data_IF_209119085945
#
_entry.id   IF_209119085945
#
_cell.length_a   1.000
_cell.length_b   1.000
_cell.length_c   1.000
_cell.angle_alpha   90.00
_cell.angle_beta   90.00
_cell.angle_gamma   90.00
#
_symmetry.space_group_name_H-M   'P 1'
#
loop_
_entity.id
_entity.type
_entity.pdbx_description
1 polymer ?
#
# COMPACT_ATOMS: atom_id res chain seq x y z
N UNK A 1 12.62 -4.83 -15.36
CA UNK A 1 11.68 -4.25 -14.47
C UNK A 1 11.68 -3.35 -14.74
N UNK A 2 9.93 -3.09 -14.81
CA UNK A 2 9.57 -1.72 -15.13
C UNK A 2 8.70 -0.88 -13.65
N UNK A 3 8.87 0.32 -13.55
CA UNK A 3 8.20 1.01 -12.47
C UNK A 3 7.46 2.32 -13.37
N UNK A 4 5.89 2.33 -13.35
CA UNK A 4 5.25 3.03 -13.76
C UNK A 4 4.58 4.08 -12.77
N UNK A 5 4.73 5.62 -12.86
CA UNK A 5 4.73 6.80 -12.11
C UNK A 5 3.52 7.36 -12.45
N UNK A 6 2.44 7.38 -11.66
CA UNK A 6 1.09 7.95 -11.99
C UNK A 6 1.13 9.29 -11.18
N UNK A 7 0.22 10.10 -12.03
CA UNK A 7 -0.24 11.36 -11.01
C UNK A 7 -1.80 11.71 -11.60
N UNK A 8 -3.14 11.46 -10.87
CA UNK A 8 -4.03 11.65 -10.76
C UNK A 8 -4.66 10.54 -11.72
N UNK A 9 -4.13 9.20 -11.71
CA UNK A 9 -4.36 7.71 -12.05
C UNK A 9 -4.01 7.90 -13.30
N UNK A 10 -2.68 8.70 -14.22
CA UNK A 10 -2.14 8.85 -15.52
C UNK A 10 -1.18 8.48 -15.22
N UNK A 11 -0.04 7.29 -16.27
CA UNK A 11 1.07 7.41 -16.39
C UNK A 11 2.05 8.36 -16.91
N UNK A 12 2.87 9.49 -16.05
CA UNK A 12 3.21 10.34 -16.18
C UNK A 12 5.18 9.99 -16.86
N UNK A 13 5.48 8.82 -16.20
CA UNK A 13 6.58 8.23 -16.33
C UNK A 13 6.60 6.63 -16.58
N UNK A 14 7.36 6.40 -17.53
CA UNK A 14 7.90 4.71 -17.46
C UNK A 14 9.57 4.62 -16.93
N UNK A 15 9.38 4.07 -15.65
CA UNK A 15 11.18 4.16 -15.22
C UNK A 15 11.62 2.51 -15.61
N UNK A 16 12.31 2.28 -16.37
CA UNK A 16 12.94 0.95 -17.24
C UNK A 16 14.45 0.86 -16.61
N UNK A 17 15.50 1.62 -16.15
CA UNK A 17 16.50 1.78 -15.62
C UNK A 17 16.73 2.14 -14.07
N UNK A 18 15.97 1.01 -12.88
CA UNK A 18 16.08 1.29 -11.76
C UNK A 18 17.38 1.04 -11.44
N UNK A 19 18.09 2.36 -10.50
CA UNK A 19 19.57 1.53 -9.93
C UNK A 19 19.32 0.14 -8.43
N UNK A 20 18.03 0.81 -7.68
CA UNK A 20 18.20 0.42 -6.56
C UNK A 20 16.69 -0.27 -6.36
N UNK A 21 16.58 -0.89 -5.90
CA UNK A 21 15.45 -1.04 -5.64
C UNK A 21 14.93 -2.44 -4.57
N UNK A 22 13.81 -2.05 -3.42
CA UNK A 22 13.98 -2.78 -1.96
C UNK A 22 12.74 -3.08 -1.64
N UNK A 23 11.64 -4.20 -2.13
CA UNK A 23 10.77 -4.59 -1.56
C UNK A 23 10.40 -5.25 -0.19
N UNK A 24 9.83 -4.48 1.25
CA UNK A 24 10.04 -4.69 2.44
C UNK A 24 8.26 -5.18 2.31
N UNK A 25 7.99 -6.44 2.47
CA UNK A 25 6.90 -7.55 3.12
C UNK A 25 7.07 -8.45 4.42
N UNK A 26 6.49 -7.84 5.00
CA UNK A 26 6.37 -8.74 6.41
C UNK A 26 5.02 -9.08 7.10
N UNK A 27 5.15 -9.95 7.72
CA UNK A 27 4.15 -10.35 8.44
C UNK A 27 3.29 -9.54 9.36
N UNK A 28 4.16 -8.89 9.72
CA UNK A 28 3.34 -7.80 10.75
C UNK A 28 2.78 -6.51 9.94
N UNK A 29 2.42 -6.88 8.73
CA UNK A 29 2.27 -5.93 7.55
C UNK A 29 2.47 -4.82 7.45
N UNK A 30 4.08 -4.47 7.61
CA UNK A 30 4.71 -3.68 6.95
C UNK A 30 4.70 -4.19 5.87
N UNK A 31 4.55 -3.18 4.55
CA UNK A 31 4.37 -3.22 3.08
C UNK A 31 5.00 -1.86 2.34
N UNK A 32 6.10 -1.50 2.57
CA UNK A 32 6.86 -0.58 1.55
C UNK A 32 7.85 -1.04 0.49
N UNK A 33 8.03 -0.13 -0.27
CA UNK A 33 8.59 -0.23 -1.77
C UNK A 33 9.57 1.13 -1.91
N UNK A 34 11.05 0.79 -1.62
CA UNK A 34 12.01 1.88 -1.82
C UNK A 34 12.75 1.61 -3.27
N UNK A 35 13.04 2.90 -4.22
CA UNK A 35 13.81 2.63 -5.06
C UNK A 35 14.76 3.87 -5.87
N UNK A 36 15.57 3.87 -5.96
CA UNK A 36 16.61 5.28 -7.05
C UNK A 36 16.47 4.84 -8.41
N UNK A 37 16.29 6.04 -9.35
CA UNK A 37 16.27 5.87 -10.49
C UNK A 37 17.30 7.60 -11.02
N UNK A 38 17.07 7.37 -12.36
CA UNK A 38 18.08 8.80 -12.72
C UNK A 38 17.10 9.45 -12.92
N UNK A 39 17.54 11.04 -12.73
CA UNK A 39 16.01 12.08 -12.77
C UNK A 39 16.81 12.85 -14.47
N UNK A 40 17.59 12.68 -14.69
CA UNK A 40 18.03 13.35 -16.12
C UNK A 40 16.91 13.54 -17.11
N UNK A 41 16.48 14.67 -17.61
CA UNK A 41 15.51 15.12 -18.72
C UNK A 41 14.27 14.39 -18.57
N UNK A 42 13.97 14.01 -17.04
CA UNK A 42 12.50 13.22 -16.62
C UNK A 42 11.34 13.69 -16.05
N UNK A 43 10.62 13.71 -16.05
CA UNK A 43 9.38 14.22 -15.36
C UNK A 43 9.99 13.91 -14.03
N UNK A 44 9.37 14.92 -12.92
CA UNK A 44 10.06 14.71 -11.47
C UNK A 44 9.00 14.09 -10.76
N UNK A 45 9.34 13.03 -10.16
CA UNK A 45 8.88 12.33 -9.12
C UNK A 45 9.01 13.26 -7.93
N UNK A 46 6.89 13.33 -7.54
CA UNK A 46 6.96 14.06 -6.07
C UNK A 46 6.19 13.39 -4.87
N UNK A 47 6.54 13.41 -4.01
CA UNK A 47 5.03 12.74 -3.28
C UNK A 47 3.72 13.37 -3.41
N UNK A 48 2.64 12.59 -2.92
CA UNK A 48 2.01 12.10 -3.58
C UNK A 48 1.05 11.37 -4.78
N UNK A 49 2.13 11.46 -5.60
CA UNK A 49 2.04 10.41 -6.30
C UNK A 49 2.30 8.59 -6.13
N UNK A 50 1.72 7.96 -7.31
CA UNK A 50 1.66 6.60 -7.08
C UNK A 50 2.71 6.18 -7.94
N UNK A 51 3.25 5.03 -7.28
CA UNK A 51 4.25 4.14 -8.38
C UNK A 51 3.75 2.30 -8.45
N UNK A 52 3.78 2.37 -9.49
CA UNK A 52 3.07 1.16 -10.14
C UNK A 52 4.30 -0.33 -10.30
N UNK A 53 4.42 -1.12 -9.81
CA UNK A 53 5.13 -1.99 -9.49
C UNK A 53 4.69 -3.56 -9.59
N UNK A 54 5.14 -4.64 -10.09
CA UNK A 54 4.09 -5.67 -10.27
C UNK A 54 2.77 -6.21 -10.01
N UNK A 55 1.81 -5.16 -10.68
CA UNK A 55 0.81 -5.33 -10.69
C UNK A 55 0.30 -4.68 -9.10
N UNK A 56 1.29 -4.05 -8.20
CA UNK A 56 0.81 -3.32 -7.12
C UNK A 56 1.11 -2.07 -7.04
N UNK A 57 0.33 -0.93 -6.55
CA UNK A 57 0.27 0.18 -5.78
C UNK A 57 0.73 0.40 -4.90
N UNK A 58 1.54 1.47 -4.70
CA UNK A 58 2.30 2.12 -4.12
C UNK A 58 2.35 3.86 -3.94
N UNK A 59 1.57 4.47 -2.60
CA UNK A 59 1.65 5.90 -2.42
C UNK A 59 3.28 6.47 -2.50
N UNK A 60 3.89 7.19 -3.05
CA UNK A 60 4.73 8.14 -2.71
C UNK A 60 4.68 9.11 -1.72
N UNK A 61 5.33 8.28 -0.31
CA UNK A 61 5.59 9.47 0.52
C UNK A 61 6.94 10.16 0.59
N UNK A 62 7.96 9.85 0.29
CA UNK A 62 9.40 10.64 0.47
C UNK A 62 9.90 10.81 -0.90
N UNK A 63 10.74 11.49 -1.53
CA UNK A 63 11.35 11.75 -2.59
C UNK A 63 12.62 12.75 -2.00
N UNK A 64 13.65 12.02 -2.28
CA UNK A 64 15.17 12.72 -2.11
C UNK A 64 15.98 12.30 -3.05
N UNK A 65 16.32 14.26 -3.64
CA UNK A 65 17.14 14.44 -4.73
C UNK A 65 18.63 14.47 -4.32
N UNK A 66 19.40 14.06 -5.27
CA UNK A 66 21.10 13.87 -5.18
C UNK A 66 21.69 13.39 -6.54
N UNK A 67 23.38 13.64 -6.15
CA UNK A 67 23.90 12.99 -7.25
C UNK A 67 24.98 11.59 -6.96
N UNK A 68 24.69 10.95 -7.77
CA UNK A 68 25.64 9.88 -7.76
C UNK A 68 26.58 9.78 -8.88
N UNK A 69 27.89 9.59 -8.86
CA UNK A 69 28.79 9.54 -10.05
C UNK A 69 28.35 10.76 -11.04
N UNK A 70 28.05 12.21 -10.36
CA UNK A 70 27.90 13.38 -11.60
C UNK A 70 26.47 13.19 -11.98
N UNK A 71 25.44 12.21 -11.31
CA UNK A 71 23.98 11.64 -12.49
C UNK A 71 22.93 12.22 -11.00
N UNK A 72 21.90 13.50 -11.65
CA UNK A 72 21.13 13.27 -10.67
C UNK A 72 19.99 12.53 -10.20
N UNK A 73 19.81 12.16 -9.66
CA UNK A 73 19.12 10.67 -9.00
C UNK A 73 17.86 11.06 -8.11
N UNK A 74 16.88 10.35 -8.13
CA UNK A 74 15.74 10.46 -6.97
C UNK A 74 15.60 9.13 -6.58
N UNK A 75 15.64 9.04 -5.05
CA UNK A 75 15.75 8.18 -4.04
C UNK A 75 14.24 8.46 -3.35
N UNK A 76 13.42 7.47 -3.68
CA UNK A 76 11.66 7.37 -4.08
C UNK A 76 11.62 6.02 -2.26
N UNK A 77 10.54 6.22 -1.32
CA UNK A 77 10.44 5.93 -1.03
C UNK A 77 8.37 5.64 -0.81
N UNK A 78 7.78 4.44 -0.57
CA UNK A 78 6.99 4.14 -0.98
C UNK A 78 6.30 3.67 0.54
N UNK A 79 4.99 3.66 0.38
CA UNK A 79 4.18 2.55 1.14
C UNK A 79 2.81 1.74 0.44
N UNK A 80 2.94 0.58 0.70
CA UNK A 80 1.74 0.24 -0.22
C UNK A 80 -0.06 1.13 -0.09
N UNK A 81 -0.43 0.61 -1.19
CA UNK A 81 -1.81 1.91 -0.71
C UNK A 81 -2.97 1.66 0.05
N UNK A 82 -2.82 -0.02 1.18
CA UNK A 82 -3.55 -0.37 1.89
C UNK A 82 -3.57 0.74 3.21
N UNK A 83 -2.28 1.39 3.34
CA UNK A 83 -2.10 2.47 4.02
C UNK A 83 -3.02 3.50 4.29
N UNK A 84 -3.70 3.76 3.50
CA UNK A 84 -4.78 4.89 3.18
C UNK A 84 -6.16 4.18 4.42
N UNK A 85 -6.06 3.14 4.64
CA UNK A 85 -7.15 2.75 5.95
C UNK A 85 -6.10 2.86 7.26
N UNK A 86 -5.41 3.67 7.13
CA UNK A 86 -5.17 4.06 8.76
C UNK A 86 -5.65 5.36 8.77
N UNK A 87 -5.99 6.05 7.96
CA UNK A 87 -6.92 7.90 7.77
C UNK A 87 -7.87 7.52 8.68
N UNK A 88 -8.19 8.04 9.96
CA UNK A 88 -9.40 8.04 10.93
C UNK A 88 -10.45 7.76 9.73
N UNK A 89 -10.86 8.77 8.76
CA UNK A 89 -12.32 8.64 8.84
C UNK A 89 -12.67 7.26 8.05
N UNK A 90 -11.49 6.32 7.98
CA UNK A 90 -11.60 4.58 7.78
C UNK A 90 -11.98 4.15 9.42
N UNK A 91 -11.40 4.54 9.98
CA UNK A 91 -12.05 3.78 11.88
C UNK A 91 -13.02 3.20 11.87
N UNK A 92 -13.10 1.73 12.32
CA UNK A 92 -14.19 1.48 12.76
C UNK A 92 -14.58 1.76 14.60
N UNK A 93 -15.75 1.75 14.72
CA UNK A 93 -16.27 1.54 16.45
C UNK A 93 -15.73 0.48 17.32
N UNK A 94 -15.85 -0.62 16.22
CA UNK A 94 -15.82 -2.30 17.08
C UNK A 94 -16.02 -2.97 15.31
N UNK A 95 -15.11 -4.51 15.63
CA UNK A 95 -15.48 -4.87 14.60
C UNK A 95 -15.76 -6.45 15.26
N UNK A 96 -17.39 -7.16 15.44
CA UNK A 96 -17.10 -8.55 15.47
C UNK A 96 -18.16 -9.09 14.79
N UNK A 97 -17.51 -10.16 14.40
CA UNK A 97 -17.85 -11.27 13.18
C UNK A 97 -17.48 -12.92 13.19
N UNK A 98 -18.50 -13.25 12.55
CA UNK A 98 -18.88 -14.65 12.76
C UNK A 98 -19.33 -15.30 11.07
N UNK A 99 -18.30 -16.19 10.49
CA UNK A 99 -18.74 -16.35 9.13
C UNK A 99 -17.55 -16.70 8.57
N UNK A 100 -17.87 -16.56 7.07
CA UNK A 100 -16.83 -17.20 6.36
C UNK A 100 -15.48 -15.47 5.85
N UNK A 101 -14.48 -15.75 6.15
CA UNK A 101 -13.62 -14.90 5.60
C UNK A 101 -13.50 -14.40 4.97
N UNK A 102 -14.12 -14.64 3.56
CA UNK A 102 -14.30 -13.52 2.13
C UNK A 102 -15.47 -12.14 2.80
N UNK A 103 -16.53 -13.12 3.64
CA UNK A 103 -17.80 -11.87 3.92
C UNK A 103 -17.42 -11.03 4.99
N UNK A 104 -16.42 -11.67 5.74
CA UNK A 104 -15.78 -10.95 6.84
C UNK A 104 -15.09 -9.53 6.46
N UNK A 105 -13.73 -9.92 4.84
CA UNK A 105 -13.03 -9.20 4.68
C UNK A 105 -14.40 -8.06 3.86
N UNK A 106 -14.91 -8.46 3.51
CA UNK A 106 -16.53 -7.56 2.59
C UNK A 106 -16.80 -6.52 3.88
N UNK A 107 -16.90 -6.91 5.03
CA UNK A 107 -17.18 -5.93 6.06
C UNK A 107 -16.55 -5.21 6.43
N UNK A 108 -15.23 -5.57 6.64
CA UNK A 108 -14.01 -5.00 6.72
C UNK A 108 -13.58 -3.86 6.21
N UNK A 109 -13.83 -4.07 4.54
CA UNK A 109 -13.58 -3.16 3.41
C UNK A 109 -14.66 -2.29 2.80
N UNK A 110 -15.79 -2.39 3.38
CA UNK A 110 -17.36 -1.53 3.35
C UNK A 110 -16.96 -0.01 3.61
N UNK A 111 -17.57 0.72 2.49
CA UNK A 111 -17.23 2.13 2.51
C UNK A 111 -15.38 2.58 2.46
N UNK A 112 -14.64 1.14 1.99
CA UNK A 112 -13.58 1.84 1.74
C UNK A 112 -13.46 2.11 -0.17
N UNK A 113 -12.30 2.43 -0.82
CA UNK A 113 -12.04 2.12 -2.13
C UNK A 113 -11.25 0.85 -2.10
N UNK A 114 -11.58 -0.10 -1.48
CA UNK A 114 -10.76 -1.42 -1.82
C UNK A 114 -12.46 -2.72 -2.12
N UNK A 115 -11.74 -2.98 -2.78
CA UNK A 115 -12.55 -4.36 -2.97
C UNK A 115 -12.13 -5.87 -2.74
N UNK A 116 -12.83 -6.21 -1.85
CA UNK A 116 -12.55 -8.40 -1.62
C UNK A 116 -11.88 -8.56 -2.91
N UNK A 117 -10.61 -9.12 -3.17
CA UNK A 117 -10.40 -10.01 -4.33
C UNK A 117 -10.20 -11.91 -4.05
N UNK A 118 -9.68 -12.26 -4.93
CA UNK A 118 -9.91 -14.12 -4.40
C UNK A 118 -9.37 -14.45 -3.24
N UNK A 119 -10.46 -14.85 -2.48
CA UNK A 119 -10.23 -15.44 -1.42
C UNK A 119 -10.59 -17.03 -1.54
N UNK A 120 -9.27 -17.57 -0.93
CA UNK A 120 -9.32 -19.19 -0.43
C UNK A 120 -10.76 -20.02 0.23
N UNK A 121 -11.08 -20.72 -0.10
CA UNK A 121 -11.93 -21.35 0.69
C UNK A 121 -11.47 -21.63 2.33
N UNK A 122 -11.96 -21.32 2.96
CA UNK A 122 -11.66 -21.79 4.62
C UNK A 122 -12.62 -21.72 5.33
N UNK A 123 -12.07 -22.37 6.72
CA UNK A 123 -13.59 -22.36 8.13
C UNK A 123 -13.80 -21.22 7.94
N UNK A 124 -15.28 -21.24 9.14
CA UNK A 124 -15.85 -20.21 9.31
C UNK A 124 -14.75 -19.82 10.61
N UNK A 125 -14.61 -18.56 10.50
CA UNK A 125 -13.65 -17.79 11.75
C UNK A 125 -15.02 -16.70 12.25
N UNK A 126 -15.05 -16.86 13.95
CA UNK A 126 -14.85 -16.19 14.70
C UNK A 126 -14.04 -15.09 15.13
N UNK A 127 -14.58 -13.41 15.27
CA UNK A 127 -13.94 -12.39 16.10
C UNK A 127 -14.26 -11.55 16.80
N UNK A 128 -13.88 -11.06 17.59
CA UNK A 128 -14.31 -10.10 18.58
C UNK A 128 -13.13 -8.92 18.66
N UNK A 129 -13.36 -7.57 17.68
CA UNK A 129 -12.11 -6.67 18.10
C UNK A 129 -12.60 -5.68 18.79
N UNK A 130 -12.77 -5.54 20.03
CA UNK A 130 -13.47 -4.20 20.93
C UNK A 130 -12.32 -3.52 22.11
N UNK A 131 -11.54 -3.73 21.44
CA UNK A 131 -10.28 -3.95 22.99
C UNK A 131 -9.64 -2.41 22.31
N UNK A 132 -10.14 -1.70 21.05
CA UNK A 132 -9.63 -0.56 20.69
C UNK A 132 -11.18 0.27 20.45
N UNK A 133 -10.77 1.87 20.32
CA UNK A 133 -11.94 2.65 20.08
C UNK A 133 -11.26 3.72 19.77
N UNK A 134 -11.73 4.24 18.52
CA UNK A 134 -11.58 4.07 17.11
C UNK A 134 -11.10 2.95 17.00
N UNK A 135 -11.02 1.86 16.27
CA UNK A 135 -10.18 0.91 15.70
C UNK A 135 -9.89 1.02 14.51
N UNK A 136 -8.66 1.44 14.69
CA UNK A 136 -7.70 1.51 12.92
C UNK A 136 -8.33 0.38 12.23
N UNK A 137 -8.52 0.61 10.83
CA UNK A 137 -9.43 -0.21 10.11
C UNK A 137 -8.47 -1.09 9.03
N UNK A 138 -7.00 -0.22 9.02
CA UNK A 138 -5.73 -1.69 8.53
C UNK A 138 -5.06 -2.31 9.77
N UNK A 139 -5.51 -1.82 11.12
CA UNK A 139 -4.47 -2.92 11.84
C UNK A 139 -6.25 -4.35 12.37
N UNK A 140 -7.25 -3.84 12.21
CA UNK A 140 -8.24 -4.88 12.09
C UNK A 140 -8.78 -5.94 10.88
N UNK A 141 -8.31 -5.49 9.92
CA UNK A 141 -7.95 -5.77 8.96
C UNK A 141 -6.22 -6.96 8.94
N UNK A 142 -5.50 -6.50 9.02
CA UNK A 142 -4.32 -7.40 9.53
C UNK A 142 -4.34 -8.43 10.64
N UNK A 143 -5.23 -8.11 11.64
CA UNK A 143 -5.53 -8.79 12.91
C UNK A 143 -6.79 -9.96 12.58
N UNK A 144 -7.31 -9.57 11.07
CA UNK A 144 -8.41 -10.54 10.69
C UNK A 144 -7.72 -11.79 9.73
N UNK A 145 -6.92 -11.42 9.20
CA UNK A 145 -5.93 -12.42 8.16
C UNK A 145 -5.14 -12.62 8.99
N UNK A 146 -5.29 -12.74 10.05
CA UNK A 146 -3.64 -13.85 11.21
C UNK A 146 -5.31 -15.23 11.79
N UNK A 147 -6.40 -15.25 11.71
CA UNK A 147 -7.40 -16.03 12.14
C UNK A 147 -7.22 -16.87 11.48
#
# INVERSE_FOLDING_TARGET
MAIEILSDGAVVRTITHVLTASLCDKLDGTLTFDFTALQKGEPPILPGMTAKYDGQYYSIVRVKRGFSAGLEISAVSCEHISYILNDEQYNLVTFVFEGYPAEGLQELLQNTPFTVGVVEPAAMVECAFTDESPLNRRAALMRFVEQ
#
